data_IF_887250370155
#
_entry.id   IF_887250370155
#
_cell.length_a   1.000
_cell.length_b   1.000
_cell.length_c   1.000
_cell.angle_alpha   90.00
_cell.angle_beta   90.00
_cell.angle_gamma   90.00
#
_symmetry.space_group_name_H-M   'P 1'
#
loop_
_entity.id
_entity.type
_entity.pdbx_description
1 polymer ?
#
# COMPACT_ATOMS: atom_id res chain seq x y z
N UNK A 1 -17.18 11.76 2.26
CA UNK A 1 -16.20 10.39 2.96
C UNK A 1 -15.07 11.65 3.92
N UNK A 2 -14.92 11.06 5.19
CA UNK A 2 -13.62 11.70 6.21
C UNK A 2 -12.62 11.33 5.43
N UNK A 3 -11.61 11.57 5.27
CA UNK A 3 -10.00 11.52 4.89
C UNK A 3 -9.38 10.52 5.72
N UNK A 4 -8.90 9.50 5.25
CA UNK A 4 -8.57 8.30 5.52
C UNK A 4 -6.92 8.93 6.37
N UNK A 5 -6.68 8.53 7.39
CA UNK A 5 -5.34 9.20 7.80
C UNK A 5 -4.25 7.66 7.86
N UNK A 6 -3.21 7.90 6.96
CA UNK A 6 -2.59 6.94 6.84
C UNK A 6 -1.79 6.04 7.73
N UNK A 7 -1.45 6.60 9.44
CA UNK A 7 -1.10 6.02 9.94
C UNK A 7 -2.17 4.88 10.88
N UNK A 8 -3.05 5.48 10.86
CA UNK A 8 -4.60 4.49 11.19
C UNK A 8 -4.49 3.13 10.37
N UNK A 9 -4.06 3.34 9.10
CA UNK A 9 -3.73 2.35 8.18
C UNK A 9 -3.17 0.91 7.71
N UNK A 10 -1.74 1.84 8.96
CA UNK A 10 -0.17 1.21 9.08
C UNK A 10 -0.72 -0.20 10.26
N UNK A 11 -1.55 -0.01 11.08
CA UNK A 11 -2.02 -0.55 12.16
C UNK A 11 -2.87 -1.90 11.62
N UNK A 12 -3.81 -1.91 10.38
CA UNK A 12 -4.82 -2.78 9.91
C UNK A 12 -3.88 -3.66 9.24
N UNK A 13 -4.63 -4.97 9.66
CA UNK A 13 -4.15 -5.96 9.14
C UNK A 13 -4.23 -6.48 7.25
N UNK A 14 -3.56 -7.08 6.14
CA UNK A 14 -3.49 -7.22 5.13
C UNK A 14 -4.90 -7.30 4.42
N UNK A 15 -5.58 -8.41 5.03
CA UNK A 15 -6.95 -8.38 4.79
C UNK A 15 -8.19 -7.54 4.61
N UNK A 16 -7.63 -6.99 5.68
CA UNK A 16 -8.57 -5.52 5.77
C UNK A 16 -8.25 -4.80 5.37
N UNK A 17 -7.29 -4.14 4.25
CA UNK A 17 -6.62 -3.18 3.42
C UNK A 17 -6.96 -3.59 1.94
N UNK A 18 -6.82 -4.86 1.72
CA UNK A 18 -7.50 -5.66 0.62
C UNK A 18 -8.76 -5.61 0.47
N UNK A 19 -9.88 -5.73 1.44
CA UNK A 19 -11.46 -5.41 1.54
C UNK A 19 -11.35 -3.89 1.33
N UNK A 20 -10.82 -3.01 1.94
CA UNK A 20 -11.28 -1.86 1.99
C UNK A 20 -10.97 -1.04 0.52
N UNK A 21 -9.86 -1.65 -0.21
CA UNK A 21 -9.42 -1.32 -1.31
C UNK A 21 -10.34 -1.68 -2.77
N UNK A 22 -11.37 -2.91 -2.07
CA UNK A 22 -11.90 -3.06 -2.88
C UNK A 22 -13.65 -2.14 -2.99
N UNK A 23 -13.78 -1.90 -1.83
CA UNK A 23 -14.84 -0.91 -1.68
C UNK A 23 -14.77 0.32 -1.74
N UNK A 24 -13.42 1.16 -1.74
CA UNK A 24 -12.88 2.72 -2.44
C UNK A 24 -13.35 2.53 -4.26
N UNK A 25 -12.54 1.06 -4.45
CA UNK A 25 -12.81 1.13 -6.08
C UNK A 25 -13.89 0.92 -6.55
N UNK A 26 -15.06 0.19 -6.23
CA UNK A 26 -16.15 0.23 -6.02
C UNK A 26 -17.51 1.83 -6.14
N UNK A 27 -16.38 2.28 -4.59
CA UNK A 27 -17.16 3.55 -5.11
C UNK A 27 -16.85 4.52 -6.08
N UNK A 28 -15.47 4.48 -6.40
CA UNK A 28 -14.97 5.25 -7.41
C UNK A 28 -15.76 5.17 -8.62
N UNK A 29 -15.96 3.69 -9.28
CA UNK A 29 -16.99 3.54 -10.34
C UNK A 29 -17.84 4.24 -10.26
N UNK A 30 -18.23 4.34 -9.38
CA UNK A 30 -20.00 4.97 -9.00
C UNK A 30 -19.85 6.54 -9.58
N UNK A 31 -18.85 7.28 -8.34
CA UNK A 31 -18.81 8.68 -8.73
C UNK A 31 -17.84 9.34 -10.14
N UNK A 32 -17.26 7.80 -10.83
CA UNK A 32 -16.80 8.40 -12.28
C UNK A 32 -15.21 9.14 -11.91
N UNK A 33 -15.37 10.47 -11.14
CA UNK A 33 -14.61 11.91 -11.00
C UNK A 33 -14.59 12.24 -10.05
N UNK A 34 -13.80 11.47 -9.01
CA UNK A 34 -13.49 11.73 -7.32
C UNK A 34 -12.08 12.01 -6.92
N UNK A 35 -11.62 13.33 -7.13
CA UNK A 35 -9.85 13.53 -6.51
C UNK A 35 -9.88 12.99 -4.89
N UNK A 36 -10.87 13.18 -4.12
CA UNK A 36 -10.48 12.29 -2.89
C UNK A 36 -10.58 11.07 -2.47
N UNK A 37 -11.28 10.45 -2.94
CA UNK A 37 -11.11 8.97 -3.35
C UNK A 37 -10.02 8.24 -4.17
N UNK A 38 -9.94 9.15 -4.93
CA UNK A 38 -8.29 8.35 -6.02
C UNK A 38 -7.22 8.36 -4.84
N UNK A 39 -7.05 10.21 -4.15
CA UNK A 39 -6.05 9.96 -2.70
C UNK A 39 -6.03 8.59 -1.92
N UNK A 40 -7.42 8.50 -1.22
CA UNK A 40 -7.28 7.45 -0.54
C UNK A 40 -7.11 5.90 -1.01
N UNK A 41 -6.97 5.70 -1.89
CA UNK A 41 -6.77 4.76 -2.52
C UNK A 41 -5.55 4.38 -2.93
N UNK A 42 -4.75 5.29 -3.62
CA UNK A 42 -3.44 5.31 -3.36
C UNK A 42 -3.03 5.44 -2.49
N UNK A 43 -3.27 6.28 -1.10
CA UNK A 43 -2.55 5.71 0.22
C UNK A 43 -2.57 4.39 0.73
N UNK A 44 -3.72 3.58 0.53
CA UNK A 44 -4.26 2.48 0.83
C UNK A 44 -3.10 1.49 -0.41
N UNK A 45 -2.90 1.43 -1.12
CA UNK A 45 -1.76 0.70 -2.29
C UNK A 45 -0.69 1.19 -1.65
N UNK A 46 0.00 2.32 -0.73
CA UNK A 46 1.09 2.67 -0.72
C UNK A 46 1.47 1.72 0.35
N UNK A 47 0.41 2.00 1.42
CA UNK A 47 1.15 1.11 2.75
C UNK A 47 0.73 -0.44 2.60
N UNK A 48 0.23 -1.47 1.54
CA UNK A 48 0.36 -2.46 1.43
C UNK A 48 1.81 -2.76 0.68
N UNK A 49 2.39 -1.68 -0.37
CA UNK A 49 3.59 -1.93 -0.86
C UNK A 49 4.11 -1.74 -0.06
N UNK A 50 4.53 -0.89 0.63
CA UNK A 50 5.42 -0.66 2.08
C UNK A 50 5.61 -1.70 3.28
N UNK A 51 4.62 -2.70 3.68
CA UNK A 51 4.15 -3.73 4.21
C UNK A 51 5.24 -4.99 3.33
N UNK A 52 4.34 -5.45 2.36
CA UNK A 52 5.37 -6.15 1.45
C UNK A 52 6.97 -5.92 1.28
N UNK A 53 7.56 -4.85 0.82
CA UNK A 53 8.81 -4.80 0.82
C UNK A 53 9.71 -4.96 2.12
N UNK A 54 8.78 -4.09 2.82
CA UNK A 54 9.65 -4.40 4.33
C UNK A 54 9.85 -6.16 4.87
N UNK A 55 8.69 -6.85 4.72
CA UNK A 55 8.99 -8.38 4.91
C UNK A 55 9.89 -8.59 4.17
N UNK A 56 10.14 -8.50 2.56
CA UNK A 56 10.76 -9.08 1.61
C UNK A 56 12.22 -8.61 2.21
N UNK A 57 12.64 -7.29 2.61
CA UNK A 57 13.85 -7.02 3.10
C UNK A 57 14.56 -8.03 4.65
N UNK A 58 13.74 -8.19 5.16
CA UNK A 58 13.80 -8.94 6.33
C UNK A 58 14.16 -10.36 6.30
N UNK A 59 13.01 -10.85 4.73
CA UNK A 59 13.43 -12.25 4.54
C UNK A 59 15.02 -12.27 3.93
N UNK A 60 15.45 -11.54 3.18
CA UNK A 60 16.70 -11.65 2.42
C UNK A 60 17.68 -10.84 2.61
N UNK A 61 17.79 -9.76 4.34
CA UNK A 61 18.99 -9.20 5.20
C UNK A 61 19.64 -9.93 4.85
N UNK A 62 20.29 -11.15 5.24
CA UNK A 62 21.35 -11.78 4.94
C UNK A 62 21.73 -12.65 4.00
N UNK A 63 21.41 -13.09 3.10
CA UNK A 63 21.48 -13.59 2.26
C UNK A 63 22.19 -12.57 1.11
N UNK A 64 23.39 -13.70 0.53
CA UNK A 64 24.28 -13.42 -0.15
C UNK A 64 24.00 -12.67 -1.84
N UNK A 65 22.56 -13.03 -1.95
CA UNK A 65 22.08 -12.72 -3.49
C UNK A 65 20.99 -11.96 -3.29
N UNK A 66 21.08 -10.35 -3.27
CA UNK A 66 19.64 -9.93 -3.33
C UNK A 66 18.84 -9.40 -4.56
N UNK A 67 17.63 -9.54 -5.08
CA UNK A 67 17.07 -9.36 -5.99
C UNK A 67 16.87 -8.09 -6.10
N UNK A 68 16.89 -7.96 -7.34
CA UNK A 68 17.74 -5.95 -7.82
C UNK A 68 16.54 -4.92 -7.10
N UNK A 69 15.39 -5.02 -7.25
CA UNK A 69 14.47 -4.31 -6.24
C UNK A 69 14.60 -3.81 -5.15
N UNK A 70 15.46 -4.93 -4.24
CA UNK A 70 15.92 -4.67 -3.05
C UNK A 70 16.92 -3.88 -2.62
N UNK A 71 18.24 -4.14 -4.12
CA UNK A 71 19.30 -3.34 -3.51
C UNK A 71 19.42 -1.64 -3.37
N UNK A 72 20.35 -1.33 -2.73
CA UNK A 72 20.68 -0.24 -2.50
C UNK A 72 21.05 0.53 -3.66
N UNK A 73 20.13 1.96 -4.62
CA UNK A 73 20.30 2.59 -5.08
C UNK A 73 21.08 3.52 -5.27
N UNK A 74 22.38 3.44 -6.12
CA UNK A 74 23.69 4.10 -5.72
C UNK A 74 23.55 5.17 -6.78
N UNK A 75 22.88 5.87 -7.60
CA UNK A 75 23.01 6.86 -8.77
C UNK A 75 21.47 7.35 -8.50
#
# INVERSE_FOLDING_TARGET
>A
MARIKVHELRNKSKTELLSQLKDLKAELSLLRVAKVVRLSIAQVLTVISQKQKDALREAYKKKKFLPLDLRPKKT
#
